data_IF_029900891636
#
_entry.id   IF_029900891636
#
_cell.length_a   1.000
_cell.length_b   1.000
_cell.length_c   1.000
_cell.angle_alpha   90.00
_cell.angle_beta   90.00
_cell.angle_gamma   90.00
#
_symmetry.space_group_name_H-M   'P 1'
#
loop_
_entity.id
_entity.type
_entity.pdbx_description
1 polymer ?
#
# COMPACT_ATOMS: atom_id res chain seq x y z
N UNK A 1 -0.93 6.58 6.69
CA UNK A 1 -2.34 6.29 7.02
C UNK A 1 -2.61 5.61 7.89
N UNK A 2 -4.09 5.63 7.97
CA UNK A 2 -4.46 4.46 9.59
C UNK A 2 -5.78 3.99 8.67
N UNK A 3 -5.34 2.52 8.09
CA UNK A 3 -6.20 1.81 7.76
C UNK A 3 -6.49 0.59 8.87
N UNK A 4 -7.57 0.56 9.94
CA UNK A 4 -7.71 -0.44 9.81
C UNK A 4 -7.61 -2.05 9.50
N UNK A 5 -8.09 -2.17 8.31
CA UNK A 5 -7.27 -3.11 7.10
C UNK A 5 -6.55 -2.67 6.29
N UNK A 6 -5.45 -2.66 6.44
CA UNK A 6 -4.48 -1.86 5.19
C UNK A 6 -3.14 -2.94 5.20
N UNK A 7 -2.01 -2.77 4.01
CA UNK A 7 -1.25 -3.38 3.57
C UNK A 7 -0.26 -3.42 4.63
N UNK A 8 -0.29 -1.81 5.65
CA UNK A 8 0.40 -2.03 6.78
C UNK A 8 -0.49 -1.77 7.97
N UNK A 9 -0.34 -2.65 8.28
CA UNK A 9 -1.49 -3.00 9.92
C UNK A 9 0.02 -3.05 11.51
N UNK A 10 -0.80 -2.38 12.58
CA UNK A 10 0.10 -2.73 14.05
C UNK A 10 1.27 -1.62 14.11
N UNK A 11 1.38 -1.05 13.33
CA UNK A 11 2.64 0.05 13.61
C UNK A 11 2.75 0.52 14.68
N UNK A 12 4.23 0.09 15.32
CA UNK A 12 4.09 1.02 16.54
C UNK A 12 5.48 0.96 17.28
N UNK A 13 6.15 1.01 18.52
CA UNK A 13 7.53 0.78 19.28
C UNK A 13 8.59 1.73 18.42
N UNK A 14 8.32 2.90 17.90
CA UNK A 14 8.98 3.67 17.14
C UNK A 14 9.85 4.54 17.74
N UNK A 15 10.88 5.35 16.84
CA UNK A 15 11.61 6.55 17.29
C UNK A 15 11.41 7.15 15.84
N UNK A 16 12.41 8.48 16.90
CA UNK A 16 12.41 9.74 15.37
C UNK A 16 14.16 9.67 15.71
N UNK A 17 15.03 9.82 14.01
CA UNK A 17 15.98 10.05 14.11
C UNK A 17 16.38 11.10 12.50
N UNK A 18 17.58 11.52 12.91
CA UNK A 18 18.16 12.59 11.59
C UNK A 18 19.00 11.84 11.37
N UNK A 19 18.65 11.72 9.79
CA UNK A 19 19.94 11.20 8.63
C UNK A 19 20.92 11.92 8.32
N UNK A 20 21.92 12.07 7.41
CA UNK A 20 22.71 12.98 7.20
C UNK A 20 22.49 14.20 6.46
N UNK A 21 21.74 14.09 6.08
CA UNK A 21 21.32 15.70 5.04
C UNK A 21 20.22 16.71 5.57
N UNK A 22 19.74 16.24 7.31
CA UNK A 22 18.93 16.44 8.24
C UNK A 22 17.82 16.82 8.29
N UNK A 23 17.11 15.08 7.51
CA UNK A 23 15.85 14.82 7.68
C UNK A 23 15.61 14.15 8.32
N UNK A 24 14.48 14.56 9.00
CA UNK A 24 13.97 13.08 10.29
C UNK A 24 12.65 12.11 9.71
N UNK A 25 13.13 11.34 10.49
CA UNK A 25 12.18 9.92 10.17
C UNK A 25 11.84 9.41 11.42
N UNK A 26 10.49 8.69 11.31
CA UNK A 26 9.74 8.41 12.44
C UNK A 26 10.10 6.68 12.04
N UNK A 27 10.90 5.77 12.66
CA UNK A 27 11.27 4.16 12.44
C UNK A 27 10.31 3.68 13.48
N UNK A 28 9.67 2.54 13.15
CA UNK A 28 8.81 1.48 13.92
C UNK A 28 8.80 0.31 13.52
N UNK A 29 7.89 -0.40 13.72
CA UNK A 29 7.95 -1.48 12.98
C UNK A 29 6.26 -1.80 13.09
N UNK A 30 6.48 -2.70 11.60
CA UNK A 30 4.88 -3.40 11.24
C UNK A 30 4.72 -4.81 11.37
N UNK A 31 3.30 -4.98 11.44
CA UNK A 31 2.81 -6.31 10.96
C UNK A 31 2.71 -6.64 9.52
N UNK A 32 3.49 -7.69 8.94
CA UNK A 32 3.66 -8.01 8.25
C UNK A 32 3.40 -9.30 7.61
N UNK A 33 3.21 -10.32 8.67
CA UNK A 33 2.90 -11.65 8.49
C UNK A 33 1.53 -12.43 9.70
N UNK A 34 0.65 -12.82 9.34
CA UNK A 34 -0.32 -13.31 10.12
C UNK A 34 0.07 -14.84 11.25
N UNK A 35 0.50 -14.94 10.63
CA UNK A 35 0.94 -16.70 10.88
C UNK A 35 1.74 -16.53 12.69
N UNK A 36 2.92 -15.44 12.25
CA UNK A 36 3.81 -15.05 13.11
C UNK A 36 3.53 -13.52 14.23
N UNK A 37 2.58 -13.49 14.59
CA UNK A 37 2.59 -12.13 15.15
C UNK A 37 3.25 -11.31 15.72
N UNK A 38 4.76 -11.98 16.29
CA UNK A 38 5.51 -11.22 16.32
C UNK A 38 6.73 -11.02 15.59
N UNK A 39 6.46 -11.11 14.59
CA UNK A 39 7.55 -11.21 13.27
C UNK A 39 7.13 -9.77 12.70
N UNK A 40 7.73 -8.89 13.29
CA UNK A 40 7.57 -7.55 12.74
C UNK A 40 8.92 -7.11 11.64
N UNK A 41 8.22 -5.71 10.97
CA UNK A 41 9.23 -5.84 10.19
C UNK A 41 9.66 -3.85 10.19
N UNK A 42 10.37 -3.42 10.04
CA UNK A 42 10.79 -1.66 10.17
C UNK A 42 9.77 -0.84 9.23
N UNK A 43 9.47 -0.60 9.57
CA UNK A 43 8.71 0.44 8.72
C UNK A 43 9.58 2.43 9.32
N UNK A 44 9.74 3.41 7.86
CA UNK A 44 10.07 4.51 8.37
C UNK A 44 9.03 5.04 7.13
N UNK A 45 8.84 6.06 7.91
CA UNK A 45 7.68 7.54 7.62
C UNK A 45 8.88 8.29 7.87
N UNK A 46 8.45 9.98 6.87
CA UNK A 46 9.21 11.08 6.56
C UNK A 46 8.43 11.89 7.50
N UNK A 47 9.36 12.45 8.47
CA UNK A 47 9.03 13.29 9.65
C UNK A 47 9.51 14.68 9.59
N UNK A 48 8.36 15.54 9.90
CA UNK A 48 8.54 16.77 9.86
C UNK A 48 8.22 17.90 11.15
N UNK A 49 8.38 19.04 11.31
CA UNK A 49 8.23 20.03 11.67
C UNK A 49 7.74 20.82 11.45
N UNK A 50 6.36 21.92 11.78
CA UNK A 50 6.34 22.93 11.53
C UNK A 50 6.85 24.60 11.99
N UNK A 51 6.04 24.94 11.31
CA UNK A 51 6.86 26.73 11.61
C UNK A 51 6.52 27.01 13.37
N UNK A 52 5.61 26.54 14.05
CA UNK A 52 5.38 26.06 15.47
C UNK A 52 5.88 25.82 16.11
N UNK A 53 6.75 24.37 15.29
CA UNK A 53 7.32 23.40 16.42
C UNK A 53 6.41 21.92 16.53
N UNK A 54 5.54 21.74 16.30
CA UNK A 54 4.44 20.70 15.92
C UNK A 54 5.44 19.27 14.80
N UNK A 55 5.32 18.38 15.82
CA UNK A 55 5.76 16.98 15.17
C UNK A 55 5.05 16.47 14.32
N UNK A 56 4.73 16.17 13.06
CA UNK A 56 3.92 15.34 12.20
C UNK A 56 5.00 13.74 11.00
N UNK A 57 4.49 12.95 11.46
CA UNK A 57 4.94 11.61 9.84
C UNK A 57 3.40 12.29 9.30
N UNK A 58 4.52 12.16 7.75
CA UNK A 58 3.81 11.81 6.63
C UNK A 58 3.40 10.40 6.10
N UNK A 59 2.05 10.00 6.20
CA UNK A 59 1.58 8.89 6.16
C UNK A 59 0.44 8.47 4.99
N UNK A 60 0.17 9.49 4.29
CA UNK A 60 -0.83 9.76 3.09
C UNK A 60 -0.61 8.20 2.23
N UNK A 61 0.85 8.38 1.66
CA UNK A 61 0.77 7.27 0.62
C UNK A 61 2.27 6.84 1.45
N UNK A 62 2.27 6.06 3.06
CA UNK A 62 3.03 5.34 3.61
C UNK A 62 3.04 4.09 3.41
N UNK A 63 3.26 3.47 2.70
CA UNK A 63 2.57 2.22 1.84
C UNK A 63 3.04 2.01 0.31
N UNK A 64 3.33 2.95 0.47
CA UNK A 64 3.44 2.98 -1.33
C UNK A 64 5.36 3.23 -1.63
N UNK A 65 5.57 3.20 -3.06
CA UNK A 65 7.02 3.75 -2.93
C UNK A 65 7.68 5.03 -2.49
N UNK A 66 8.48 5.16 -2.01
CA UNK A 66 8.95 6.91 -1.71
C UNK A 66 10.66 7.10 -1.90
N UNK A 67 10.54 8.25 -2.68
CA UNK A 67 11.96 8.57 -2.86
C UNK A 67 12.82 8.78 -1.71
N UNK A 68 14.03 7.87 -1.73
CA UNK A 68 14.62 8.10 -0.14
C UNK A 68 15.64 9.60 -0.78
N UNK A 69 16.02 10.38 -0.42
CA UNK A 69 16.54 11.67 -0.48
C UNK A 69 17.66 11.52 -0.34
N UNK A 70 18.56 12.30 -1.37
CA UNK A 70 19.96 12.50 -1.18
C UNK A 70 20.36 13.93 -0.72
N UNK A 71 19.58 14.67 -0.50
CA UNK A 71 19.84 15.92 0.10
C UNK A 71 18.35 16.09 1.05
N UNK A 72 18.49 17.55 1.91
CA UNK A 72 17.26 18.19 2.51
C UNK A 72 15.69 18.66 1.78
N UNK A 73 14.88 17.95 2.25
CA UNK A 73 13.40 18.00 1.55
C UNK A 73 13.16 19.25 2.24
N UNK A 74 12.22 19.81 1.55
CA UNK A 74 11.76 20.97 2.01
C UNK A 74 9.46 20.60 2.32
N UNK A 75 9.14 19.60 1.21
CA UNK A 75 7.62 19.33 1.59
C UNK A 75 7.72 17.47 1.41
N UNK A 76 6.45 16.89 2.45
CA UNK A 76 6.87 15.41 2.44
C UNK A 76 6.15 15.28 0.54
N UNK A 77 5.58 16.09 -0.02
CA UNK A 77 5.48 15.93 -1.22
C UNK A 77 6.79 15.43 -2.15
N UNK A 78 7.71 16.02 -1.74
CA UNK A 78 9.19 15.56 -2.23
C UNK A 78 9.42 14.60 -2.80
N UNK A 79 8.76 13.62 -1.35
CA UNK A 79 9.08 12.15 -1.63
C UNK A 79 8.20 11.21 -2.04
N UNK A 80 7.04 11.59 -2.91
CA UNK A 80 6.22 10.78 -3.57
C UNK A 80 6.68 10.67 -4.64
N UNK A 81 7.16 9.87 -5.82
CA UNK A 81 7.06 9.80 -7.05
C UNK A 81 5.92 9.60 -7.97
N UNK A 82 4.87 9.96 -7.40
CA UNK A 82 3.51 9.62 -8.14
C UNK A 82 3.63 8.50 -8.71
N UNK A 83 4.06 7.59 -7.90
CA UNK A 83 3.41 5.98 -8.78
C UNK A 83 2.33 5.60 -8.01
N UNK A 84 1.42 5.35 -8.67
CA UNK A 84 0.11 4.71 -8.04
C UNK A 84 -0.20 3.48 -8.44
N UNK A 85 -0.50 2.35 -7.01
CA UNK A 85 -1.07 1.60 -7.44
C UNK A 85 -2.04 1.06 -8.31
N UNK A 86 -1.43 0.00 -9.11
CA UNK A 86 -1.91 -0.45 -10.65
C UNK A 86 -2.62 -1.88 -10.32
N UNK A 87 -2.27 -1.98 -9.46
CA UNK A 87 -2.75 -3.86 -9.26
C UNK A 87 -4.45 -3.83 -8.66
N UNK A 88 -4.77 -2.90 -8.12
CA UNK A 88 -5.93 -2.96 -6.90
C UNK A 88 -7.09 -3.84 -7.67
N UNK A 89 -7.45 -4.84 -7.09
CA UNK A 89 -8.76 -5.45 -7.53
C UNK A 89 -8.72 -5.76 -9.10
N UNK A 90 -7.70 -5.78 -9.70
CA UNK A 90 -7.32 -6.02 -10.88
C UNK A 90 -7.76 -7.34 -11.24
N UNK A 91 -7.97 -8.33 -12.23
CA UNK A 91 -8.55 -9.48 -12.52
C UNK A 91 -7.08 -10.04 -12.77
N UNK A 92 -7.57 -11.48 -12.19
CA UNK A 92 -5.92 -12.21 -12.10
C UNK A 92 -6.44 -13.67 -11.79
N UNK A 93 -5.20 -14.37 -12.58
CA UNK A 93 -5.31 -15.81 -13.03
C UNK A 93 -4.30 -16.21 -12.57
N UNK A 94 -4.47 -17.52 -12.02
CA UNK A 94 -3.55 -18.93 -11.11
C UNK A 94 -3.16 -20.02 -11.92
N UNK A 95 -2.13 -20.63 -11.93
CA UNK A 95 -2.07 -22.37 -12.25
C UNK A 95 -2.87 -23.02 -11.39
N UNK A 96 -3.09 -22.90 -9.93
CA UNK A 96 -3.97 -23.47 -9.56
C UNK A 96 -4.42 -22.54 -7.87
N UNK A 97 -5.52 -22.51 -6.98
CA UNK A 97 -6.23 -22.01 -6.43
C UNK A 97 -6.42 -22.88 -5.01
N UNK A 98 -5.96 -22.80 -3.79
CA UNK A 98 -6.49 -23.63 -2.86
C UNK A 98 -7.96 -23.29 -2.82
N UNK A 99 -8.89 -23.95 -1.67
CA UNK A 99 -9.71 -23.76 -1.16
C UNK A 99 -10.24 -22.41 -0.56
N UNK A 100 -10.77 -21.76 -0.43
CA UNK A 100 -10.60 -20.60 0.24
C UNK A 100 -9.84 -19.72 0.58
N UNK A 101 -9.07 -19.99 -0.41
CA UNK A 101 -7.52 -18.88 -0.51
C UNK A 101 -7.77 -18.42 -2.07
N UNK A 102 -8.66 -17.32 -2.87
CA UNK A 102 -8.87 -17.10 -3.80
C UNK A 102 -7.74 -15.70 -4.36
N UNK A 103 -8.03 -16.06 -5.79
CA UNK A 103 -6.94 -14.92 -6.22
C UNK A 103 -7.41 -13.18 -5.88
N UNK A 104 -8.13 -13.08 -5.75
CA UNK A 104 -8.46 -11.49 -5.41
C UNK A 104 -7.78 -10.98 -4.03
N UNK A 105 -7.80 -12.03 -3.25
CA UNK A 105 -6.73 -11.46 -1.94
C UNK A 105 -5.36 -11.04 -2.29
N UNK A 106 -4.91 -11.34 -3.12
CA UNK A 106 -3.64 -10.88 -3.77
C UNK A 106 -3.62 -9.44 -4.22
N UNK A 107 -4.28 -8.85 -4.61
CA UNK A 107 -4.43 -7.89 -5.05
C UNK A 107 -5.70 -6.71 -4.41
N UNK A 108 -6.54 -7.45 -2.82
CA UNK A 108 -7.40 -6.25 -2.30
C UNK A 108 -6.49 -5.07 -1.36
N UNK A 109 -5.52 -5.02 -1.28
CA UNK A 109 -4.84 -4.27 -0.24
C UNK A 109 -5.10 -4.62 1.77
N UNK A 110 -5.27 -5.54 1.64
CA UNK A 110 -5.73 -6.58 3.30
C UNK A 110 -4.81 -7.43 3.38
N UNK A 111 -3.94 -7.21 3.60
CA UNK A 111 -2.31 -8.05 4.03
C UNK A 111 -2.94 -9.27 5.03
N UNK A 112 -3.85 -9.48 5.61
CA UNK A 112 -4.42 -10.07 6.33
C UNK A 112 -5.43 -11.67 5.43
N UNK A 113 -5.55 -11.04 4.25
CA UNK A 113 -5.84 -12.41 3.60
C UNK A 113 -4.37 -12.70 2.55
N UNK A 114 -4.88 -13.52 1.50
CA UNK A 114 -4.01 -14.42 0.94
C UNK A 114 -4.45 -15.27 -0.41
N UNK A 115 -4.21 -15.20 -1.70
CA UNK A 115 -4.18 -16.37 -2.33
C UNK A 115 -3.20 -17.51 -1.81
N UNK A 116 -3.46 -18.38 -2.19
CA UNK A 116 -2.67 -20.08 -2.19
C UNK A 116 -2.94 -20.48 -3.29
N UNK A 117 -1.76 -21.35 -3.87
CA UNK A 117 -1.59 -22.14 -5.07
C UNK A 117 -2.22 -23.47 -4.22
N UNK A 118 -2.25 -24.57 -4.80
CA UNK A 118 -2.71 -25.71 -4.26
C UNK A 118 -1.33 -26.51 -3.70
N UNK A 119 -0.04 -26.28 -4.39
CA UNK A 119 1.29 -26.80 -3.96
C UNK A 119 2.17 -25.57 -3.95
N UNK A 120 3.30 -25.76 -3.89
CA UNK A 120 4.80 -25.13 -3.65
C UNK A 120 5.52 -25.92 -5.32
N UNK A 121 5.12 -26.19 -6.02
CA UNK A 121 6.29 -26.76 -6.92
C UNK A 121 6.05 -25.63 -7.87
N UNK A 122 7.60 -26.24 -8.31
CA UNK A 122 8.22 -24.80 -9.37
C UNK A 122 7.11 -24.49 -10.33
N UNK A 123 6.90 -23.91 -10.75
CA UNK A 123 5.94 -22.93 -11.95
C UNK A 123 4.38 -23.06 -11.54
N UNK A 124 4.10 -23.01 -10.49
CA UNK A 124 3.06 -22.09 -9.97
C UNK A 124 3.30 -20.98 -10.23
N UNK A 125 2.19 -20.29 -10.43
CA UNK A 125 2.23 -19.20 -11.09
C UNK A 125 0.87 -18.29 -10.49
N UNK A 126 1.09 -16.64 -10.60
CA UNK A 126 -0.10 -15.53 -10.96
C UNK A 126 0.22 -14.43 -11.67
N UNK A 127 -1.09 -13.97 -12.65
CA UNK A 127 -0.83 -13.42 -13.36
C UNK A 127 -2.00 -12.04 -12.99
N UNK A 128 -1.36 -11.20 -12.81
CA UNK A 128 -2.51 -9.77 -12.95
C UNK A 128 -2.46 -9.41 -14.36
N UNK A 129 -3.69 -8.73 -14.80
CA UNK A 129 -4.01 -8.27 -15.73
C UNK A 129 -4.42 -6.69 -15.46
N UNK A 130 -3.88 -5.42 -15.29
CA UNK A 130 -3.76 -4.39 -15.68
C UNK A 130 -4.63 -3.43 -15.87
N UNK A 131 -5.49 -4.51 -16.96
CA UNK A 131 -6.64 -4.22 -17.85
C UNK A 131 -6.08 -3.16 -19.08
N UNK A 132 -4.87 -2.61 -18.95
CA UNK A 132 -4.18 -1.41 -19.92
C UNK A 132 -3.01 -1.62 -20.01
N UNK A 133 -2.04 -1.20 -20.99
CA UNK A 133 -1.24 -0.77 -21.76
C UNK A 133 -0.42 0.47 -20.18
N UNK A 134 0.34 -0.22 -19.10
CA UNK A 134 0.91 0.89 -17.86
C UNK A 134 1.99 1.00 -18.01
N UNK A 135 2.82 2.07 -17.58
CA UNK A 135 4.24 1.78 -17.44
C UNK A 135 4.76 2.05 -15.71
N UNK A 136 5.24 0.56 -15.80
CA UNK A 136 5.43 -0.06 -14.32
C UNK A 136 7.04 0.21 -14.24
N UNK A 137 6.80 0.80 -12.52
CA UNK A 137 8.36 1.16 -12.06
C UNK A 137 8.65 0.56 -10.92
N UNK A 138 8.05 -0.28 -10.02
CA UNK A 138 8.29 -1.16 -9.26
C UNK A 138 6.95 -1.99 -9.09
N UNK A 139 7.31 -2.73 -8.34
CA UNK A 139 6.70 -4.31 -8.00
C UNK A 139 6.86 -4.43 -6.32
N UNK A 140 6.34 -5.28 -5.64
CA UNK A 140 6.35 -5.52 -4.34
C UNK A 140 6.10 -6.79 -4.26
N UNK A 141 6.28 -8.01 -3.47
CA UNK A 141 5.73 -9.15 -3.80
C UNK A 141 5.85 -9.58 -2.53
N UNK A 142 4.56 -9.81 -1.48
CA UNK A 142 4.32 -10.18 0.04
C UNK A 142 4.02 -11.85 -0.47
N UNK A 143 4.67 -11.70 0.35
CA UNK A 143 4.67 -13.89 0.77
C UNK A 143 3.71 -13.84 1.80
N UNK A 144 2.75 -15.05 2.13
CA UNK A 144 1.80 -15.62 2.52
C UNK A 144 2.39 -16.95 3.50
N UNK A 145 1.98 -17.47 4.31
CA UNK A 145 2.50 -18.56 5.35
C UNK A 145 1.69 -19.62 5.23
N UNK A 146 1.06 -20.37 4.00
CA UNK A 146 0.16 -21.11 4.22
C UNK A 146 0.46 -22.55 4.10
N UNK A 147 0.25 -23.02 5.29
CA UNK A 147 0.85 -24.50 5.88
C UNK A 147 2.19 -24.81 5.80
N UNK A 148 3.10 -23.27 5.89
CA UNK A 148 4.21 -23.38 6.32
C UNK A 148 4.61 -24.16 7.84
N UNK A 149 6.09 -24.89 8.20
CA UNK A 149 5.95 -25.29 9.06
C UNK A 149 7.80 -24.55 9.78
N UNK A 150 8.30 -24.20 8.55
CA UNK A 150 9.17 -23.63 8.87
C UNK A 150 9.52 -22.07 9.62
N UNK A 151 9.44 -21.66 10.46
CA UNK A 151 9.35 -20.31 11.35
C UNK A 151 10.32 -19.82 11.82
N UNK A 152 10.75 -18.45 11.67
CA UNK A 152 11.42 -17.82 12.40
C UNK A 152 12.83 -17.70 11.29
N UNK A 153 13.84 -17.08 12.10
CA UNK A 153 14.78 -17.26 11.03
C UNK A 153 15.87 -17.90 11.02
N UNK A 154 16.07 -18.22 9.86
CA UNK A 154 16.50 -19.69 9.11
C UNK A 154 17.79 -19.10 7.99
N UNK A 155 18.73 -19.67 7.53
CA UNK A 155 19.33 -19.29 6.33
C UNK A 155 18.75 -20.74 4.81
N UNK A 156 17.71 -21.36 5.29
CA UNK A 156 16.79 -22.03 4.71
C UNK A 156 15.67 -21.40 4.21
N UNK A 157 15.27 -20.86 4.48
CA UNK A 157 14.11 -19.59 4.96
C UNK A 157 14.55 -18.41 3.62
N UNK A 158 14.27 -18.92 2.45
CA UNK A 158 14.70 -17.76 1.08
C UNK A 158 13.30 -17.92 0.18
N UNK A 159 13.29 -17.20 -0.91
CA UNK A 159 12.28 -17.00 -2.20
C UNK A 159 12.99 -17.49 -3.20
N UNK A 160 12.51 -18.16 -4.09
CA UNK A 160 13.18 -18.02 -5.23
C UNK A 160 12.00 -17.49 -6.53
N UNK A 161 11.79 -16.79 -7.44
CA UNK A 161 10.89 -16.68 -8.39
C UNK A 161 11.21 -15.54 -9.44
N UNK A 162 10.57 -15.57 -10.82
CA UNK A 162 10.51 -14.84 -11.44
C UNK A 162 9.60 -13.76 -11.77
N UNK A 163 9.49 -12.67 -12.33
CA UNK A 163 8.59 -12.03 -12.57
C UNK A 163 8.72 -11.49 -13.75
N UNK A 164 7.76 -11.71 -14.69
CA UNK A 164 7.84 -12.08 -15.88
C UNK A 164 6.64 -10.40 -16.54
N UNK A 165 6.93 -10.24 -17.93
CA UNK A 165 5.61 -8.76 -18.64
C UNK A 165 5.33 -9.63 -19.63
N UNK A 166 4.19 -9.06 -20.29
CA UNK A 166 3.71 -9.22 -21.23
C UNK A 166 2.40 -8.14 -21.89
N UNK A 167 2.61 -7.93 -23.05
CA UNK A 167 1.20 -6.93 -23.68
C UNK A 167 -0.04 -7.45 -23.88
N UNK A 168 0.04 -8.87 -24.43
CA UNK A 168 -0.71 -9.56 -24.87
C UNK A 168 -1.37 -11.00 -24.15
N UNK A 169 -0.96 -11.11 -23.05
CA UNK A 169 -0.67 -12.32 -21.73
C UNK A 169 -0.24 -13.95 -22.76
N UNK A 170 0.17 -13.56 -23.72
CA UNK A 170 0.78 -15.16 -24.19
C UNK A 170 1.98 -15.51 -24.33
N UNK A 171 2.94 -14.01 -25.03
CA UNK A 171 4.38 -14.41 -25.36
C UNK A 171 4.74 -13.39 -23.67
N UNK A 172 5.29 -14.11 -23.12
CA UNK A 172 6.04 -13.10 -21.71
C UNK A 172 7.37 -12.73 -21.99
N UNK A 173 8.42 -11.72 -21.19
CA UNK A 173 9.22 -11.31 -21.36
C UNK A 173 9.91 -11.42 -19.72
N UNK A 174 11.15 -11.88 -19.50
CA UNK A 174 11.74 -12.00 -18.34
C UNK A 174 12.13 -10.11 -18.02
N UNK A 175 11.34 -9.97 -16.90
CA UNK A 175 11.64 -8.74 -16.41
C UNK A 175 12.39 -8.46 -15.01
N UNK A 176 12.22 -9.57 -14.12
CA UNK A 176 13.27 -10.14 -13.01
C UNK A 176 13.25 -11.22 -12.53
N UNK A 177 14.45 -11.65 -12.88
CA UNK A 177 15.22 -12.77 -11.92
C UNK A 177 16.05 -13.25 -10.72
N UNK A 178 14.78 -13.51 -9.86
CA UNK A 178 15.48 -13.95 -8.57
C UNK A 178 15.25 -15.67 -7.79
N UNK A 179 15.51 -16.28 -9.35
CA UNK A 179 16.33 -17.74 -9.20
C UNK A 179 16.94 -17.89 -8.32
N UNK A 180 18.26 -17.32 -8.80
CA UNK A 180 19.30 -17.53 -7.83
C UNK A 180 18.89 -16.97 -6.33
N UNK A 181 18.07 -16.16 -5.32
CA UNK A 181 18.07 -15.65 -4.39
C UNK A 181 18.32 -16.51 -3.36
N UNK A 182 19.24 -15.87 -1.89
CA UNK A 182 19.46 -16.69 -0.99
C UNK A 182 19.06 -15.77 0.12
N UNK A 183 18.14 -14.61 -0.24
CA UNK A 183 17.70 -13.56 1.00
C UNK A 183 16.28 -14.31 1.61
N UNK A 184 16.33 -14.31 3.44
CA UNK A 184 14.85 -14.40 3.03
C UNK A 184 14.20 -12.85 3.04
N UNK A 185 13.37 -12.82 2.42
CA UNK A 185 12.22 -11.62 2.17
C UNK A 185 11.42 -11.75 1.65
N UNK A 186 10.37 -12.27 2.79
CA UNK A 186 9.39 -12.46 2.51
C UNK A 186 8.63 -11.41 1.99
N UNK A 187 8.95 -9.47 2.01
CA UNK A 187 8.11 -8.64 1.52
C UNK A 187 9.36 -7.81 0.31
N UNK A 188 9.22 -8.82 -0.72
CA UNK A 188 10.53 -7.72 -1.65
C UNK A 188 9.76 -6.67 -2.40
N UNK A 189 10.79 -5.50 -2.22
CA UNK A 189 9.99 -4.69 -3.16
C UNK A 189 11.40 -4.43 -4.18
N UNK A 190 10.87 -4.49 -5.12
CA UNK A 190 12.07 -4.31 -6.73
C UNK A 190 11.49 -3.14 -7.21
N UNK A 191 12.39 -2.18 -7.57
CA UNK A 191 12.54 -1.03 -8.53
C UNK A 191 13.16 -1.22 -10.09
N UNK A 192 12.37 -1.57 -10.71
CA UNK A 192 12.66 -1.26 -12.07
C UNK A 192 13.82 -0.44 -12.61
N UNK A 193 15.30 -0.56 -13.23
CA UNK A 193 16.47 -0.07 -14.27
C UNK A 193 15.34 1.32 -14.48
N UNK A 194 15.01 0.64 -15.26
CA UNK A 194 13.96 0.89 -16.21
C UNK A 194 12.76 0.71 -16.52
N UNK A 195 11.62 1.41 -16.32
CA UNK A 195 10.15 1.18 -16.73
C UNK A 195 9.81 0.58 -17.72
N UNK A 196 8.96 -0.49 -17.26
CA UNK A 196 8.43 -1.56 -18.10
C UNK A 196 6.90 -0.73 -18.95
N UNK A 197 6.69 -0.46 -20.34
CA UNK A 197 5.45 -0.84 -20.73
C UNK A 197 4.55 -2.00 -21.14
N UNK A 198 3.60 -2.65 -20.07
CA UNK A 198 3.32 -3.82 -19.99
C UNK A 198 1.65 -3.72 -19.21
N UNK A 199 0.65 -4.75 -20.43
CA UNK A 199 -0.31 -4.97 -19.59
C UNK A 199 -0.54 -6.16 -18.22
N UNK A 200 0.28 -7.18 -18.88
CA UNK A 200 0.44 -7.86 -17.83
C UNK A 200 1.51 -8.49 -16.80
N UNK A 201 1.13 -8.91 -15.21
CA UNK A 201 2.22 -8.95 -14.38
C UNK A 201 2.43 -10.63 -14.13
N UNK A 202 3.30 -11.13 -14.58
CA UNK A 202 3.38 -12.40 -13.97
C UNK A 202 4.22 -12.89 -13.08
N UNK A 203 3.94 -13.43 -11.86
CA UNK A 203 5.02 -14.42 -11.20
C UNK A 203 5.14 -15.55 -11.07
N UNK A 204 5.94 -16.28 -10.85
CA UNK A 204 6.01 -17.85 -11.22
C UNK A 204 7.47 -18.49 -9.82
N UNK A 205 6.65 -19.03 -9.53
CA UNK A 205 7.88 -20.12 -8.54
C UNK A 205 8.76 -20.32 -8.86
N UNK A 206 9.97 -20.89 -8.17
CA UNK A 206 10.74 -21.44 -8.52
C UNK A 206 11.04 -22.23 -7.30
N UNK A 207 11.15 -21.72 -6.22
CA UNK A 207 11.24 -22.53 -5.22
C UNK A 207 10.62 -21.68 -3.45
N UNK A 208 9.75 -22.24 -3.18
CA UNK A 208 9.15 -21.53 -2.10
C UNK A 208 9.71 -22.78 -0.48
N UNK A 209 10.04 -21.29 0.41
CA UNK A 209 10.80 -22.30 1.41
C UNK A 209 10.04 -23.24 2.39
N UNK A 210 8.81 -23.16 2.52
CA UNK A 210 7.98 -24.19 3.25
C UNK A 210 6.75 -24.25 3.32
N UNK A 211 5.31 -24.96 2.92
CA UNK A 211 4.04 -25.15 3.04
C UNK A 211 3.77 -24.80 1.49
N UNK A 212 3.00 -23.88 1.17
CA UNK A 212 2.63 -23.47 -0.65
C UNK A 212 2.82 -22.60 -0.77
N UNK A 213 3.05 -21.99 -2.59
CA UNK A 213 3.16 -20.87 -2.54
C UNK A 213 2.01 -19.99 -2.77
N UNK A 214 2.43 -18.94 -1.63
CA UNK A 214 0.86 -18.21 -1.66
C UNK A 214 1.53 -16.86 -1.20
N UNK A 215 0.61 -15.62 -1.77
CA UNK A 215 0.87 -14.53 -1.52
C UNK A 215 0.01 -13.44 -1.28
N UNK A 216 0.17 -12.86 -0.09
CA UNK A 216 -0.93 -11.47 0.63
C UNK A 216 -0.80 -10.46 -0.60
N UNK A 217 0.11 -10.35 -1.11
CA UNK A 217 0.05 -8.87 -2.00
C UNK A 217 0.95 -8.72 -3.37
N UNK A 218 0.16 -8.88 -4.43
CA UNK A 218 1.30 -8.68 -5.99
C UNK A 218 0.88 -7.20 -5.87
N UNK A 219 1.59 -6.31 -5.33
CA UNK A 219 1.59 -4.91 -5.50
C UNK A 219 2.46 -4.41 -6.90
N UNK A 220 1.88 -3.95 -7.61
CA UNK A 220 2.83 -3.28 -9.42
C UNK A 220 2.42 -1.79 -9.26
N UNK A 221 3.54 -0.87 -8.81
CA UNK A 221 3.57 0.50 -8.81
C UNK A 221 3.59 1.26 -10.44
N UNK A 222 3.32 2.08 -10.83
CA UNK A 222 3.23 2.63 -11.86
C UNK A 222 2.61 4.24 -11.81
N UNK A 223 2.26 4.35 -13.44
CA UNK A 223 1.61 5.34 -14.00
C UNK A 223 0.64 4.86 -15.25
N UNK A 224 -0.26 5.11 -15.42
CA UNK A 224 -1.32 4.80 -16.41
C UNK A 224 -1.57 6.43 -17.34
N UNK A 225 -1.21 6.09 -18.41
CA UNK A 225 -1.83 7.38 -19.34
C UNK A 225 -4.09 7.32 -19.39
N UNK A 226 -4.45 8.23 -18.66
CA UNK A 226 -5.80 8.50 -18.47
C UNK A 226 -6.26 9.76 -17.97
N UNK A 227 -7.16 10.42 -17.37
CA UNK A 227 -7.41 11.47 -16.49
C UNK A 227 -7.24 10.64 -15.26
N UNK A 228 -6.83 11.92 -14.09
CA UNK A 228 -6.66 11.98 -13.00
C UNK A 228 -8.53 12.10 -12.45
N UNK A 229 -9.09 11.15 -11.18
CA UNK A 229 -10.31 11.62 -10.80
C UNK A 229 -10.46 13.03 -10.39
N UNK A 230 -11.91 13.38 -10.45
CA UNK A 230 -12.45 14.98 -10.60
C UNK A 230 -12.60 14.89 -9.12
N UNK A 231 -12.82 16.59 -8.27
CA UNK A 231 -12.70 16.17 -6.57
C UNK A 231 -13.78 15.87 -6.28
N UNK A 232 -13.68 15.21 -5.05
CA UNK A 232 -14.68 14.49 -4.19
C UNK A 232 -15.52 16.10 -3.19
N UNK A 233 -16.65 15.45 -2.48
CA UNK A 233 -17.38 16.93 -2.40
C UNK A 233 -18.31 16.19 -0.59
N UNK A 234 -17.76 16.88 0.08
CA UNK A 234 -18.48 15.97 1.66
C UNK A 234 -20.25 16.25 1.54
N UNK A 235 -20.62 15.00 1.26
CA UNK A 235 -22.13 15.03 1.30
C UNK A 235 -22.38 14.80 3.12
N UNK A 236 -21.87 14.72 4.03
CA UNK A 236 -22.04 14.50 5.25
C UNK A 236 -20.78 14.62 6.43
N UNK A 237 -20.98 15.65 7.33
CA UNK A 237 -20.16 15.28 8.29
C UNK A 237 -20.93 15.76 9.82
N UNK A 238 -20.97 14.34 10.58
CA UNK A 238 -21.54 14.26 11.83
C UNK A 238 -20.68 13.81 13.05
N UNK A 239 -21.10 14.21 14.01
CA UNK A 239 -20.70 13.56 15.32
C UNK A 239 -21.55 12.90 16.08
N UNK A 240 -21.18 11.71 15.68
CA UNK A 240 -21.96 10.69 16.61
C UNK A 240 -22.26 11.20 18.13
N UNK A 241 -23.60 10.78 17.99
CA UNK A 241 -24.31 10.96 19.70
C UNK A 241 -23.81 10.51 20.50
N UNK A 242 -23.78 8.81 20.33
CA UNK A 242 -23.92 8.54 21.78
C UNK A 242 -21.61 8.01 21.62
N UNK A 243 -21.27 7.99 20.68
CA UNK A 243 -19.75 8.34 20.67
C UNK A 243 -19.31 9.50 20.52
N UNK A 244 -19.11 10.47 20.88
CA UNK A 244 -18.21 11.88 20.31
C UNK A 244 -16.51 11.77 20.49
N UNK A 245 -16.47 10.31 20.14
CA UNK A 245 -14.80 9.92 19.56
C UNK A 245 -15.18 9.83 18.06
N UNK A 246 -16.35 9.52 17.65
CA UNK A 246 -16.22 9.40 16.12
C UNK A 246 -17.03 10.63 15.31
N UNK A 247 -16.52 10.64 14.21
CA UNK A 247 -16.57 11.59 13.24
C UNK A 247 -17.61 10.49 12.14
N UNK A 248 -18.31 10.60 11.25
CA UNK A 248 -18.59 9.93 10.33
C UNK A 248 -18.65 10.88 9.12
N UNK A 249 -18.62 10.36 8.43
CA UNK A 249 -17.73 10.82 6.70
C UNK A 249 -18.80 10.41 5.71
N UNK A 250 -19.50 10.79 4.71
CA UNK A 250 -20.19 10.93 3.22
C UNK A 250 -19.45 11.41 2.36
N UNK A 251 -19.35 10.85 1.49
CA UNK A 251 -19.12 12.11 0.24
C UNK A 251 -19.46 11.93 -1.14
N UNK A 252 -19.45 12.32 -1.90
CA UNK A 252 -19.67 12.26 -3.68
C UNK A 252 -19.17 11.42 -4.22
N UNK A 253 -19.40 9.92 -4.64
CA UNK A 253 -18.77 9.08 -5.57
C UNK A 253 -18.37 9.89 -6.70
N UNK A 254 -17.19 9.81 -6.98
CA UNK A 254 -16.50 10.43 -7.92
C UNK A 254 -16.33 9.01 -9.19
N UNK A 255 -16.94 9.16 -10.82
CA UNK A 255 -16.39 8.33 -11.38
C UNK A 255 -14.96 8.18 -11.49
N UNK A 256 -14.51 6.91 -12.04
CA UNK A 256 -12.91 6.49 -12.46
C UNK A 256 -12.24 6.42 -10.85
N UNK A 257 -12.77 7.31 -9.83
CA UNK A 257 -12.19 7.32 -8.81
C UNK A 257 -11.22 5.69 -8.15
N UNK A 258 -10.25 5.00 -7.62
CA UNK A 258 -9.84 3.68 -7.04
C UNK A 258 -9.71 4.30 -5.88
N UNK A 259 -9.76 5.59 -4.90
CA UNK A 259 -10.11 5.94 -3.76
C UNK A 259 -9.96 7.31 -3.53
N UNK A 260 -10.47 7.12 -2.09
CA UNK A 260 -9.75 8.84 -1.29
C UNK A 260 -9.01 8.73 -0.02
N UNK A 261 -8.11 10.02 -0.01
CA UNK A 261 -7.43 9.79 1.07
C UNK A 261 -8.43 11.08 1.77
N UNK A 262 -8.64 11.39 3.61
CA UNK A 262 -9.28 12.13 4.04
C UNK A 262 -8.24 12.16 5.47
N UNK A 263 -7.83 13.46 4.48
CA UNK A 263 -6.54 14.49 5.30
C UNK A 263 -7.67 15.33 6.69
N UNK A 264 -7.08 15.36 7.93
CA UNK A 264 -7.60 16.28 8.63
C UNK A 264 -6.48 16.66 9.74
N UNK A 265 -7.34 17.56 10.43
CA UNK A 265 -6.35 17.75 11.81
C UNK A 265 -7.50 19.19 12.75
N UNK A 266 -6.63 19.37 13.90
CA UNK A 266 -6.93 20.48 14.90
C UNK A 266 -7.23 22.01 14.15
N UNK A 267 -6.03 21.98 13.41
CA UNK A 267 -6.15 23.50 12.46
C UNK A 267 -6.77 23.52 11.01
N UNK A 268 -6.95 24.73 10.45
CA UNK A 268 -6.97 24.40 9.01
C UNK A 268 -6.19 24.35 8.33
N UNK A 269 -5.08 24.72 8.67
CA UNK A 269 -3.58 24.62 8.07
C UNK A 269 -2.53 23.60 8.45
N UNK A 270 -3.23 22.50 8.93
CA UNK A 270 -2.53 21.57 9.78
C UNK A 270 -3.37 20.21 9.57
N UNK A 271 -3.87 19.70 8.43
CA UNK A 271 -4.74 18.82 8.19
C UNK A 271 -3.44 17.56 7.79
N UNK A 272 -2.57 17.04 9.29
CA UNK A 272 -1.82 16.21 9.16
C UNK A 272 -2.19 14.56 9.16
N UNK A 273 -3.03 14.31 9.50
CA UNK A 273 -3.75 12.82 10.08
C UNK A 273 -3.96 12.14 8.26
N UNK A 274 -3.85 11.35 7.78
CA UNK A 274 -4.46 10.68 6.98
C UNK A 274 -5.46 9.47 6.86
N UNK A 275 -6.27 9.37 6.13
CA UNK A 275 -7.15 7.99 6.20
C UNK A 275 -7.37 7.48 4.60
N UNK A 276 -7.07 6.80 4.42
CA UNK A 276 -7.23 6.33 2.81
C UNK A 276 -8.40 5.31 3.15
N UNK A 277 -9.31 5.49 1.91
CA UNK A 277 -10.38 4.78 1.87
C UNK A 277 -10.60 4.37 0.52
N UNK A 278 -10.45 3.43 0.04
CA UNK A 278 -10.80 2.49 -1.45
C UNK A 278 -12.09 2.08 -1.46
N UNK A 279 -12.81 2.47 -2.73
CA UNK A 279 -14.18 2.23 -3.32
C UNK A 279 -15.28 3.06 -2.55
N UNK A 280 -15.18 2.86 -0.93
CA UNK A 280 -16.42 3.27 -0.25
C UNK A 280 -16.23 5.04 -0.76
N UNK A 281 -17.29 5.41 -0.39
CA UNK A 281 -17.40 6.87 -0.28
C UNK A 281 -18.06 7.32 1.41
N UNK A 282 -17.92 6.75 2.11
CA UNK A 282 -17.83 6.77 3.26
C UNK A 282 -17.27 6.12 4.46
N UNK A 283 -16.61 6.85 5.80
CA UNK A 283 -16.27 6.22 6.78
C UNK A 283 -16.17 6.81 8.03
N UNK A 284 -15.89 5.57 9.16
CA UNK A 284 -16.34 6.70 10.75
C UNK A 284 -14.75 6.56 10.83
N UNK A 285 -13.95 7.94 11.49
CA UNK A 285 -13.25 8.12 12.36
C UNK A 285 -13.32 7.95 14.09
N UNK A 286 -12.45 7.17 14.39
CA UNK A 286 -13.06 6.89 16.20
C UNK A 286 -12.27 6.86 17.06
N UNK A 287 -11.11 8.10 17.08
CA UNK A 287 -10.04 8.18 17.94
C UNK A 287 -10.14 9.92 17.89
N UNK A 288 -11.02 11.01 17.77
CA UNK A 288 -10.95 11.99 17.70
C UNK A 288 -11.00 12.88 19.47
N UNK A 289 -10.65 13.60 19.75
CA UNK A 289 -10.97 14.32 21.23
C UNK A 289 -12.43 14.91 21.44
N UNK A 290 -12.77 14.61 21.98
CA UNK A 290 -14.64 15.35 21.80
C UNK A 290 -14.87 16.66 22.30
N UNK A 291 -13.59 17.20 22.48
CA UNK A 291 -13.84 18.66 23.02
C UNK A 291 -13.33 19.28 21.76
N UNK A 292 -12.49 18.96 20.73
CA UNK A 292 -11.99 19.79 20.17
C UNK A 292 -11.86 19.92 18.43
N UNK A 293 -12.18 20.94 18.07
CA UNK A 293 -12.93 21.24 16.99
C UNK A 293 -11.86 20.26 15.91
N UNK A 294 -12.58 19.62 14.70
CA UNK A 294 -11.32 19.32 13.35
C UNK A 294 -11.68 19.90 12.15
N UNK A 295 -10.67 19.52 11.13
CA UNK A 295 -10.80 20.41 10.26
C UNK A 295 -10.66 19.24 8.88
N UNK A 296 -11.59 18.83 7.99
CA UNK A 296 -11.19 17.61 7.10
C UNK A 296 -11.13 18.15 5.69
N UNK A 297 -10.18 17.47 5.01
CA UNK A 297 -10.64 17.79 3.61
C UNK A 297 -10.33 16.33 2.86
N UNK A 298 -10.83 16.05 1.61
CA UNK A 298 -10.86 14.56 1.08
C UNK A 298 -9.88 15.23 -0.94
N UNK A 299 -9.08 14.42 -0.83
CA UNK A 299 -8.31 13.96 -2.09
C UNK A 299 -8.98 12.70 -2.60
N UNK A 300 -9.41 12.78 -4.04
CA UNK A 300 -9.63 11.61 -4.90
C UNK A 300 -8.55 11.40 -5.48
N UNK A 301 -8.60 9.59 -6.10
CA UNK A 301 -7.24 9.57 -6.81
C UNK A 301 -7.33 7.55 -7.82
N UNK A 302 -6.86 8.06 -8.67
CA UNK A 302 -6.85 6.64 -9.37
C UNK A 302 -5.41 6.45 -9.81
N UNK A 303 -5.57 5.51 -11.11
CA UNK A 303 -3.95 5.17 -11.26
C UNK A 303 -2.98 6.18 -12.33
N UNK A 304 -4.03 6.58 -12.51
CA UNK A 304 -2.97 7.82 -12.88
C UNK A 304 -2.46 9.18 -12.03
N UNK A 305 -3.35 9.19 -11.10
CA UNK A 305 -2.49 9.72 -10.02
C UNK A 305 -3.90 10.38 -8.96
N UNK A 306 -3.67 11.76 -7.94
CA UNK A 306 -4.15 12.39 -7.04
C UNK A 306 -4.57 13.56 -7.63
N UNK A 307 -5.63 13.83 -7.09
CA UNK A 307 -6.51 15.18 -7.37
C UNK A 307 -6.45 15.60 -5.72
N UNK A 308 -5.92 16.75 -6.12
CA UNK A 308 -6.15 17.51 -4.51
C UNK A 308 -7.35 18.27 -4.08
N UNK A 309 -8.43 17.94 -3.04
CA UNK A 309 -9.58 18.73 -2.50
C UNK A 309 -9.32 19.77 -1.99
N UNK A 310 -9.68 21.20 -2.14
CA UNK A 310 -9.30 22.41 -1.85
C UNK A 310 -10.60 22.38 -0.76
N UNK A 311 -11.47 22.28 -0.76
CA UNK A 311 -12.97 22.37 0.26
C UNK A 311 -12.32 21.90 1.60
N UNK A 312 -12.19 22.83 2.45
CA UNK A 312 -12.30 22.35 3.99
C UNK A 312 -13.30 22.53 4.72
N UNK A 313 -14.18 21.11 5.53
CA UNK A 313 -15.44 21.02 6.26
C UNK A 313 -14.54 21.24 7.69
N UNK A 314 -15.72 21.72 8.81
CA UNK A 314 -15.38 21.88 9.79
C UNK A 314 -16.45 21.05 11.16
N UNK A 315 -15.95 20.45 12.17
CA UNK A 315 -16.81 19.93 12.99
C UNK A 315 -16.43 20.26 14.59
N UNK A 316 -17.17 20.30 15.28
CA UNK A 316 -17.15 20.50 16.56
C UNK A 316 -17.35 19.55 17.61
#
# INVERSE_FOLDING_TARGET
>A
SYKPEGFVNGTGHGSTFQDLYGNYWNIGTSTISRRHMFERRISLYPTFFDKDGDVYAYTAWGDYPMIVPDKKISSPQDLFPGWMLLSYKKKVEASSTLEGYPTENAVNEDIRTWWSAKTADKGEFMTVDLDRNSKVYAIQVNFADQDATALGKSDSIYYQYRIEESQHGITWNLLVDKSENKADAPNDYIQLDKPADTRYIRITNIYFPSGKFSISGLRVFGKVDKPVPATAQFTELTRNNDNRRTVNLCWSKVNDATGYNIRFGTQKNKLYHNYLVYEDNKVSINILNTDQTYYFAIDSFNEAGVTIGKEIKTIQ
#
